data_IF_219061808617
#
_entry.id   IF_219061808617
#
_cell.length_a   1.000
_cell.length_b   1.000
_cell.length_c   1.000
_cell.angle_alpha   90.00
_cell.angle_beta   90.00
_cell.angle_gamma   90.00
#
_symmetry.space_group_name_H-M   'P 1'
#
loop_
_entity.id
_entity.type
_entity.pdbx_description
1 polymer ?
#
# COMPACT_ATOMS: atom_id res chain seq x y z
N UNK A 1 -21.42 31.19 -4.59
CA UNK A 1 -22.50 32.35 -3.71
C UNK A 1 -21.45 32.76 -2.87
N UNK A 2 -21.56 34.43 -1.98
CA UNK A 2 -20.75 34.72 -1.47
C UNK A 2 -20.53 33.60 0.43
N UNK A 3 -19.82 34.31 1.00
CA UNK A 3 -19.57 33.09 1.99
C UNK A 3 -20.68 33.45 3.02
N UNK A 4 -22.14 32.79 4.28
CA UNK A 4 -22.91 32.43 4.37
C UNK A 4 -22.64 32.65 5.47
N UNK A 5 -21.58 32.49 6.23
CA UNK A 5 -21.29 32.56 7.77
C UNK A 5 -20.21 33.84 7.85
N UNK A 6 -19.61 34.30 9.12
CA UNK A 6 -18.95 35.34 9.75
C UNK A 6 -17.90 34.87 9.26
N UNK A 7 -16.45 35.95 9.79
CA UNK A 7 -15.25 35.52 9.65
C UNK A 7 -15.35 34.47 11.34
N UNK A 8 -15.55 34.79 12.31
CA UNK A 8 -16.10 34.11 13.40
C UNK A 8 -16.24 32.57 13.19
N UNK A 9 -17.95 32.50 12.32
CA UNK A 9 -18.43 31.51 12.71
C UNK A 9 -17.66 30.67 11.71
N UNK A 10 -16.94 30.94 10.31
CA UNK A 10 -15.78 30.30 9.53
C UNK A 10 -14.70 29.62 10.49
N UNK A 11 -13.70 30.66 11.24
CA UNK A 11 -12.45 30.17 12.28
C UNK A 11 -13.29 29.09 12.48
N UNK A 12 -14.69 29.55 13.80
CA UNK A 12 -15.19 28.00 14.66
C UNK A 12 -15.59 26.68 13.68
N UNK A 13 -15.95 26.91 12.42
CA UNK A 13 -16.28 26.12 11.45
C UNK A 13 -14.67 25.32 10.84
N UNK A 14 -13.64 25.67 10.85
CA UNK A 14 -12.65 24.90 10.50
C UNK A 14 -11.96 24.55 11.40
N UNK A 15 -11.99 24.95 12.92
CA UNK A 15 -11.16 24.46 13.74
C UNK A 15 -11.85 23.19 14.14
N UNK A 16 -12.99 22.62 13.95
CA UNK A 16 -13.77 21.60 14.30
C UNK A 16 -13.81 20.53 13.07
N UNK A 17 -12.76 20.69 12.00
CA UNK A 17 -12.76 20.09 10.65
C UNK A 17 -11.39 19.27 11.02
N UNK A 18 -12.05 17.45 11.55
CA UNK A 18 -10.73 16.73 12.21
C UNK A 18 -9.66 16.02 10.80
N UNK A 19 -8.82 15.95 10.99
CA UNK A 19 -8.15 15.57 10.39
C UNK A 19 -7.66 14.06 10.09
N UNK A 20 -8.65 13.34 11.60
CA UNK A 20 -9.06 11.82 11.08
C UNK A 20 -10.37 11.25 11.78
N UNK A 21 -10.84 10.15 11.85
CA UNK A 21 -11.91 9.78 12.08
C UNK A 21 -13.37 10.59 11.71
N UNK A 22 -13.39 11.01 10.54
CA UNK A 22 -14.25 11.59 10.31
C UNK A 22 -15.81 10.78 9.44
N UNK A 23 -16.81 11.28 9.26
CA UNK A 23 -17.93 10.51 9.41
C UNK A 23 -17.93 9.55 7.91
N UNK A 24 -17.17 10.19 6.65
CA UNK A 24 -17.30 8.82 5.59
C UNK A 24 -16.06 7.72 6.17
N UNK A 25 -14.75 8.33 6.77
CA UNK A 25 -14.19 6.94 6.73
C UNK A 25 -14.69 6.28 8.19
N UNK A 26 -15.65 6.72 9.09
CA UNK A 26 -16.20 6.04 10.00
C UNK A 26 -17.19 5.01 9.29
N UNK A 27 -17.67 5.34 8.54
CA UNK A 27 -18.77 4.71 7.18
C UNK A 27 -18.08 3.33 6.64
N UNK A 28 -17.11 3.82 6.33
CA UNK A 28 -16.40 2.72 5.62
C UNK A 28 -15.76 1.39 6.71
N UNK A 29 -15.20 2.06 7.44
CA UNK A 29 -14.81 1.46 9.00
C UNK A 29 -15.55 0.25 8.92
N UNK A 30 -16.92 0.38 9.42
CA UNK A 30 -18.16 -0.23 10.23
C UNK A 30 -18.30 -1.35 9.04
N UNK A 31 -18.48 -0.66 7.57
CA UNK A 31 -19.24 -1.61 6.66
C UNK A 31 -18.40 -2.63 6.43
N UNK A 32 -16.38 -2.42 6.41
CA UNK A 32 -15.43 -3.14 6.04
C UNK A 32 -15.18 -4.76 7.59
N UNK A 33 -15.74 -3.49 8.41
CA UNK A 33 -16.01 -5.02 9.88
C UNK A 33 -17.10 -5.88 9.68
N UNK A 34 -18.40 -5.17 9.27
CA UNK A 34 -19.73 -6.06 9.25
C UNK A 34 -19.53 -6.76 8.15
N UNK A 35 -18.38 -7.11 7.26
CA UNK A 35 -18.60 -8.07 6.23
C UNK A 35 -16.54 -8.88 6.59
N UNK A 36 -16.99 -8.54 7.94
CA UNK A 36 -15.61 -9.67 8.14
C UNK A 36 -14.06 -9.14 7.71
N UNK A 37 -13.76 -7.60 7.27
CA UNK A 37 -12.67 -7.59 6.86
C UNK A 37 -11.99 -7.32 8.32
N UNK A 38 -10.81 -7.38 8.78
CA UNK A 38 -9.50 -7.35 9.62
C UNK A 38 -8.72 -5.87 9.02
N UNK A 39 -8.81 -5.00 9.44
CA UNK A 39 -7.92 -4.18 9.16
C UNK A 39 -7.06 -2.94 10.25
N UNK A 40 -6.07 -1.89 10.11
CA UNK A 40 -5.28 -1.09 10.93
C UNK A 40 -5.85 -0.13 10.11
N UNK A 41 -5.57 1.18 10.85
CA UNK A 41 -6.40 2.67 10.87
C UNK A 41 -4.95 3.21 10.61
N UNK A 42 -4.72 4.44 9.96
CA UNK A 42 -3.68 5.28 10.19
C UNK A 42 -2.29 5.02 10.17
N UNK A 43 -2.27 3.95 9.40
CA UNK A 43 -0.89 3.63 9.72
C UNK A 43 0.24 4.57 8.63
N UNK A 44 1.11 5.53 9.89
CA UNK A 44 2.13 6.37 9.38
C UNK A 44 3.52 5.90 9.21
N UNK A 45 3.26 3.79 9.09
CA UNK A 45 4.48 3.57 8.56
C UNK A 45 4.93 3.48 7.19
N UNK A 46 3.21 4.21 6.55
CA UNK A 46 3.60 3.73 5.03
C UNK A 46 3.23 5.15 4.53
N UNK A 47 3.69 5.39 3.35
CA UNK A 47 3.42 6.85 2.84
C UNK A 47 2.18 7.08 2.84
N UNK A 48 2.04 8.21 2.88
CA UNK A 48 1.05 9.69 2.91
C UNK A 48 -0.32 8.47 3.90
N UNK A 49 0.11 8.18 5.00
CA UNK A 49 -0.44 7.41 6.26
C UNK A 49 -2.38 6.80 5.76
N UNK A 50 -2.24 5.99 5.06
CA UNK A 50 -3.58 5.65 4.35
C UNK A 50 -4.59 5.41 5.66
N UNK A 51 -5.85 5.48 5.76
CA UNK A 51 -6.50 5.42 6.74
C UNK A 51 -7.40 3.96 7.08
N UNK A 52 -7.17 3.11 6.16
CA UNK A 52 -7.03 1.85 6.24
C UNK A 52 -6.24 0.79 5.51
N UNK A 53 -5.75 -0.06 6.17
CA UNK A 53 -4.56 -0.83 5.64
C UNK A 53 -5.43 -2.32 5.49
N UNK A 54 -5.14 -3.25 4.52
CA UNK A 54 -5.88 -4.56 4.98
C UNK A 54 -4.78 -5.31 4.58
N UNK A 55 -3.89 -5.86 5.19
CA UNK A 55 -2.22 -6.20 5.13
C UNK A 55 -2.65 -7.74 4.72
N UNK A 56 -3.36 -8.45 5.06
CA UNK A 56 -3.70 -10.04 3.80
C UNK A 56 -4.37 -9.69 2.61
N UNK A 57 -4.71 -8.66 2.38
CA UNK A 57 -5.46 -8.28 0.88
C UNK A 57 -4.62 -7.66 -0.04
N UNK A 58 -3.53 -7.45 0.97
CA UNK A 58 -2.55 -6.47 0.10
C UNK A 58 -3.21 -4.94 -0.56
N UNK A 59 -4.44 -4.34 0.34
CA UNK A 59 -4.62 -3.17 -0.01
C UNK A 59 -4.31 -1.85 0.89
N UNK A 60 -4.42 -1.00 0.59
CA UNK A 60 -4.58 0.15 1.21
C UNK A 60 -5.84 1.16 0.50
N UNK A 61 -6.78 1.62 1.32
CA UNK A 61 -7.72 2.44 1.46
C UNK A 61 -7.49 4.44 1.77
N UNK A 62 -7.81 4.76 0.57
CA UNK A 62 -8.17 6.53 1.42
C UNK A 62 -9.31 6.80 1.02
N UNK A 63 -9.99 7.58 1.77
CA UNK A 63 -11.43 7.61 2.05
C UNK A 63 -11.35 9.53 1.45
N UNK A 64 -11.01 10.12 0.67
CA UNK A 64 -11.24 11.83 0.16
C UNK A 64 -12.54 11.99 0.45
N UNK A 65 -12.18 13.21 0.67
CA UNK A 65 -13.26 13.82 1.03
C UNK A 65 -13.32 15.18 -0.46
N UNK A 66 -14.80 15.44 -1.42
CA UNK A 66 -14.57 15.23 -2.41
C UNK A 66 -14.59 16.87 -2.84
N UNK A 67 -14.13 17.62 -1.77
CA UNK A 67 -13.86 19.00 -1.73
C UNK A 67 -12.63 19.35 -1.25
N UNK A 68 -11.59 18.45 -0.09
CA UNK A 68 -10.07 18.72 -0.19
C UNK A 68 -9.39 18.63 -1.41
N UNK A 69 -10.05 16.97 -1.90
CA UNK A 69 -9.07 16.68 -2.76
C UNK A 69 -9.61 16.90 -4.22
N UNK A 70 -10.90 17.49 -4.56
CA UNK A 70 -11.21 18.33 -5.75
C UNK A 70 -11.82 16.74 -7.27
N UNK A 71 -12.33 16.15 -6.64
CA UNK A 71 -13.15 15.44 -7.10
C UNK A 71 -13.90 16.04 -8.44
N UNK A 72 -13.47 15.81 -9.87
CA UNK A 72 -13.92 16.20 -10.90
C UNK A 72 -15.01 15.58 -11.23
N UNK A 73 -16.46 16.59 -12.10
CA UNK A 73 -17.43 16.08 -12.19
C UNK A 73 -18.33 16.16 -10.69
N UNK A 74 -18.19 16.41 -9.35
CA UNK A 74 -18.87 15.96 -8.29
C UNK A 74 -19.37 16.94 -8.00
N UNK A 75 -20.92 17.05 -7.37
CA UNK A 75 -21.84 18.01 -7.10
C UNK A 75 -21.47 18.52 -5.94
N UNK A 76 -20.42 17.58 -5.19
CA UNK A 76 -20.01 17.92 -3.55
C UNK A 76 -18.46 19.48 -3.57
N UNK A 77 -18.32 19.01 -4.97
CA UNK A 77 -16.91 19.47 -4.79
C UNK A 77 -17.65 21.01 -5.50
N UNK A 78 -17.50 21.76 -5.22
CA UNK A 78 -17.57 23.78 -4.65
C UNK A 78 -16.73 24.54 -4.64
N UNK A 79 -15.74 24.88 -5.55
CA UNK A 79 -14.63 25.46 -5.17
C UNK A 79 -15.35 27.45 -4.91
N UNK A 80 -15.03 27.53 -3.57
CA UNK A 80 -15.47 29.01 -2.55
C UNK A 80 -15.09 29.58 -3.65
N UNK A 81 -16.07 30.72 -3.87
CA UNK A 81 -16.32 32.30 -4.71
C UNK A 81 -15.00 33.03 -3.86
N UNK A 82 -14.45 32.85 -2.57
CA UNK A 82 -13.36 33.92 -2.10
C UNK A 82 -12.45 33.15 -1.78
N UNK A 83 -11.58 33.53 -2.00
CA UNK A 83 -9.78 33.40 -2.25
C UNK A 83 -9.81 32.22 -3.09
N UNK A 84 -10.01 32.66 -4.42
CA UNK A 84 -10.62 31.25 -5.63
C UNK A 84 -8.94 30.52 -5.40
N UNK A 85 -7.62 31.92 -5.85
CA UNK A 85 -6.41 31.18 -5.83
C UNK A 85 -5.85 30.84 -4.91
N UNK A 86 -5.71 31.20 -4.01
CA UNK A 86 -5.70 30.00 -2.92
C UNK A 86 -6.00 28.61 -2.86
N UNK A 87 -7.78 28.68 -2.78
CA UNK A 87 -8.30 27.37 -2.79
C UNK A 87 -7.91 26.04 -4.08
N UNK A 88 -7.73 26.79 -5.39
CA UNK A 88 -7.29 26.18 -6.51
C UNK A 88 -5.69 25.63 -6.07
N UNK A 89 -4.78 26.65 -5.64
CA UNK A 89 -3.41 25.53 -5.29
C UNK A 89 -3.10 24.77 -4.49
N UNK A 90 -4.41 24.72 -3.27
CA UNK A 90 -4.12 24.14 -2.68
C UNK A 90 -4.79 22.85 -2.50
N UNK A 91 -6.21 23.02 -3.65
CA UNK A 91 -6.57 21.74 -3.70
C UNK A 91 -5.51 21.08 -5.11
N UNK A 92 -5.11 21.38 -5.50
CA UNK A 92 -3.80 21.15 -6.95
C UNK A 92 -2.52 20.36 -6.21
N UNK A 93 -2.18 20.70 -4.93
CA UNK A 93 -1.00 20.69 -3.97
C UNK A 93 -1.78 18.85 -3.87
N UNK A 94 -2.95 19.19 -3.18
CA UNK A 94 -3.37 17.83 -2.75
C UNK A 94 -3.28 17.14 -3.47
N UNK A 95 -3.76 16.81 -4.67
CA UNK A 95 -3.92 16.38 -5.69
C UNK A 95 -2.80 15.78 -6.24
N UNK A 96 -1.78 16.31 -6.64
CA UNK A 96 -0.16 15.97 -6.73
C UNK A 96 0.19 15.31 -5.66
N UNK A 97 -0.07 15.55 -4.43
CA UNK A 97 0.80 14.96 -3.23
C UNK A 97 -0.09 13.30 -3.39
N UNK A 98 -1.48 13.32 -3.63
CA UNK A 98 -2.37 11.92 -3.58
C UNK A 98 -1.78 11.23 -4.63
N UNK A 99 -1.48 11.60 -6.04
CA UNK A 99 -0.77 10.83 -6.78
C UNK A 99 0.51 10.29 -6.56
N UNK A 100 1.35 10.97 -5.67
CA UNK A 100 2.78 10.75 -5.72
C UNK A 100 2.75 9.66 -4.48
N UNK A 101 1.69 9.91 -3.83
CA UNK A 101 1.50 9.11 -2.53
C UNK A 101 0.83 7.43 -3.33
N UNK A 102 -0.13 8.00 -4.19
CA UNK A 102 -0.47 6.45 -4.64
C UNK A 102 0.92 5.45 -5.54
N UNK A 103 1.67 6.30 -6.41
CA UNK A 103 2.39 6.05 -6.79
C UNK A 103 3.56 5.09 -6.30
N UNK A 104 3.92 5.65 -4.75
CA UNK A 104 4.85 4.90 -3.99
C UNK A 104 4.26 3.93 -3.24
N UNK A 105 3.20 3.74 -3.39
CA UNK A 105 2.57 2.67 -2.66
C UNK A 105 2.54 1.63 -3.60
N UNK A 106 2.03 1.83 -4.52
CA UNK A 106 2.32 0.84 -5.89
C UNK A 106 3.34 0.10 -6.00
N UNK A 107 4.52 1.08 -6.08
CA UNK A 107 5.89 0.32 -6.24
C UNK A 107 6.38 -0.41 -5.02
N UNK A 108 5.22 -0.22 -3.81
CA UNK A 108 5.66 -1.00 -2.91
C UNK A 108 5.17 -2.20 -2.75
N UNK A 109 4.02 -2.19 -3.82
CA UNK A 109 3.60 -3.91 -4.56
C UNK A 109 2.04 -3.65 -3.54
N UNK A 110 1.61 -2.26 -2.90
CA UNK A 110 0.26 -2.59 -2.46
C UNK A 110 -0.80 -2.12 -3.87
N UNK A 111 -2.11 -2.61 -3.15
CA UNK A 111 -3.16 -2.12 -4.24
C UNK A 111 -4.17 -0.99 -3.40
N UNK A 112 -3.43 0.51 -4.39
CA UNK A 112 -4.16 1.25 -4.23
C UNK A 112 -5.68 1.57 -4.36
N UNK A 113 -6.26 2.12 -3.65
CA UNK A 113 -7.70 2.42 -3.44
C UNK A 113 -8.71 3.28 -2.95
N UNK A 114 -8.85 4.13 -4.02
CA UNK A 114 -9.26 5.93 -3.32
C UNK A 114 -11.35 5.65 -3.27
N UNK A 115 -11.99 5.60 -1.93
CA UNK A 115 -13.31 5.78 -1.67
C UNK A 115 -13.44 7.53 -1.97
N UNK A 116 -14.57 8.31 -2.40
CA UNK A 116 -14.82 9.00 -2.40
C UNK A 116 -15.98 9.70 -1.53
N UNK A 117 -16.15 10.14 -0.57
CA UNK A 117 -16.82 10.83 0.02
C UNK A 117 -18.81 10.78 -0.86
N UNK A 118 -18.73 11.02 -1.87
CA UNK A 118 -19.58 11.24 -2.90
C UNK A 118 -20.03 10.10 -2.72
N UNK A 119 -19.55 8.66 -2.81
CA UNK A 119 -19.67 7.56 -2.96
C UNK A 119 -20.67 6.79 -1.96
N UNK A 120 -20.31 7.41 -0.43
CA UNK A 120 -20.66 7.27 0.42
C UNK A 120 -22.35 7.63 0.64
N UNK A 121 -22.77 8.39 -0.28
CA UNK A 121 -24.49 9.07 0.38
C UNK A 121 -25.49 7.98 0.29
N UNK A 122 -26.51 7.70 0.60
CA UNK A 122 -27.15 7.18 1.50
C UNK A 122 -27.51 6.23 0.01
N UNK A 123 -27.68 6.82 -0.68
CA UNK A 123 -28.63 6.05 -1.95
C UNK A 123 -27.50 5.22 -2.74
N UNK A 124 -26.52 5.42 -2.93
CA UNK A 124 -24.80 4.43 -3.60
C UNK A 124 -24.21 4.00 -2.64
N UNK A 125 -24.59 4.19 -1.32
CA UNK A 125 -23.38 3.72 -0.16
C UNK A 125 -23.33 2.18 -0.18
N UNK A 126 -24.63 1.20 -0.08
CA UNK A 126 -24.37 0.40 -0.31
C UNK A 126 -24.00 -0.67 -1.19
N UNK A 127 -23.77 -0.22 -2.84
CA UNK A 127 -23.78 -0.68 -3.85
C UNK A 127 -22.14 -0.69 -3.88
N UNK A 128 -22.06 0.91 -3.89
CA UNK A 128 -19.84 1.30 -3.95
C UNK A 128 -19.08 -0.06 -2.94
N UNK A 129 -19.77 0.25 -1.67
CA UNK A 129 -19.10 -0.69 -0.77
C UNK A 129 -19.17 -2.33 -0.34
N UNK A 130 -20.29 -2.91 -1.62
CA UNK A 130 -20.61 -4.00 -1.47
C UNK A 130 -19.18 -4.31 -2.59
N UNK A 131 -19.08 -3.70 -3.98
CA UNK A 131 -17.91 -3.83 -4.77
C UNK A 131 -16.87 -3.45 -4.15
N UNK A 132 -16.44 -2.54 -2.97
CA UNK A 132 -15.25 -2.43 -2.92
C UNK A 132 -15.30 -3.52 -1.80
N UNK A 133 -15.87 -4.11 -1.24
CA UNK A 133 -15.90 -5.68 -0.70
C UNK A 133 -14.94 -6.72 -1.68
N UNK A 134 -15.76 -6.91 -2.64
CA UNK A 134 -15.24 -7.72 -3.96
C UNK A 134 -14.34 -7.79 -4.48
N UNK A 135 -13.73 -6.38 -4.55
CA UNK A 135 -12.22 -5.88 -5.16
C UNK A 135 -11.07 -5.99 -3.94
N UNK A 136 -11.38 -5.72 -2.76
CA UNK A 136 -10.16 -6.46 -1.85
C UNK A 136 -10.38 -7.23 -1.93
N UNK A 137 -11.67 -8.74 -1.94
CA UNK A 137 -11.38 -10.07 -1.64
C UNK A 137 -10.57 -10.74 -3.00
N UNK A 138 -10.77 -10.05 -4.19
CA UNK A 138 -10.11 -10.89 -5.71
C UNK A 138 -8.78 -9.95 -5.75
N UNK A 139 -8.30 -9.05 -5.24
CA UNK A 139 -6.96 -8.75 -4.72
C UNK A 139 -6.23 -9.47 -3.79
N UNK A 140 -7.07 -9.69 -2.53
CA UNK A 140 -6.48 -10.75 -1.62
C UNK A 140 -6.00 -12.34 -2.15
N UNK A 141 -6.84 -12.68 -3.19
CA UNK A 141 -6.82 -13.81 -4.32
C UNK A 141 -5.48 -13.64 -4.66
N UNK A 142 -5.42 -12.91 -5.42
CA UNK A 142 -4.20 -12.60 -6.52
C UNK A 142 -3.06 -12.38 -5.82
N UNK A 143 -2.74 -11.63 -4.57
CA UNK A 143 -1.86 -11.19 -3.88
C UNK A 143 -1.37 -13.32 -2.83
N UNK A 144 -2.70 -13.84 -2.47
CA UNK A 144 -2.57 -15.03 -2.07
C UNK A 144 -1.33 -16.07 -3.16
N UNK A 145 -1.79 -15.72 -3.86
CA UNK A 145 -1.19 -16.52 -5.31
C UNK A 145 0.00 -16.31 -5.83
N UNK A 146 0.45 -15.13 -5.84
CA UNK A 146 1.45 -14.83 -6.00
C UNK A 146 2.39 -14.88 -4.82
N UNK A 147 2.08 -15.03 -3.42
CA UNK A 147 2.87 -15.15 -2.53
C UNK A 147 3.54 -16.79 -2.68
N UNK A 148 2.49 -17.72 -2.71
CA UNK A 148 2.78 -18.77 -3.09
C UNK A 148 3.69 -19.43 -4.24
N UNK A 149 3.34 -18.88 -5.35
CA UNK A 149 4.58 -19.02 -6.41
C UNK A 149 5.98 -18.25 -5.76
N UNK A 150 5.80 -17.30 -5.12
CA UNK A 150 7.45 -17.22 -4.12
C UNK A 150 7.62 -17.62 -3.73
N UNK A 151 7.56 -18.60 -2.69
CA UNK A 151 7.64 -19.35 -2.03
C UNK A 151 8.10 -20.87 -2.67
N UNK A 152 7.53 -20.90 -3.52
CA UNK A 152 7.77 -22.28 -4.48
C UNK A 152 8.91 -21.86 -4.89
N UNK A 153 9.12 -20.98 -6.20
CA UNK A 153 10.17 -20.93 -6.08
C UNK A 153 11.48 -20.55 -5.35
N UNK A 154 11.37 -20.01 -3.88
CA UNK A 154 12.57 -20.15 -3.20
C UNK A 154 12.55 -21.26 -2.80
N UNK A 155 11.78 -22.20 -2.56
CA UNK A 155 12.40 -23.13 -2.36
C UNK A 155 13.31 -24.18 -3.53
N UNK A 156 12.79 -24.69 -4.77
CA UNK A 156 12.79 -24.79 -5.98
C UNK A 156 14.66 -24.19 -5.71
N UNK A 157 14.90 -23.00 -5.82
CA UNK A 157 16.63 -22.23 -5.90
C UNK A 157 17.40 -22.99 -4.76
N UNK A 158 16.37 -23.07 -3.48
CA UNK A 158 17.46 -23.85 -2.27
C UNK A 158 17.96 -25.12 -2.83
N UNK A 159 16.64 -26.27 -3.02
CA UNK A 159 16.90 -27.26 -3.33
C UNK A 159 18.03 -27.23 -4.51
N UNK A 160 18.24 -26.99 -5.48
CA UNK A 160 19.43 -26.63 -6.40
C UNK A 160 20.68 -26.32 -5.77
N UNK A 161 20.23 -25.41 -5.19
CA UNK A 161 21.79 -24.82 -4.02
C UNK A 161 22.47 -25.50 -3.39
N UNK A 162 21.10 -26.63 -2.76
CA UNK A 162 21.47 -27.64 -1.76
C UNK A 162 22.41 -28.77 -2.87
N UNK A 163 21.61 -28.93 -3.35
CA UNK A 163 22.00 -30.59 -4.46
C UNK A 163 23.38 -29.95 -5.10
N UNK A 164 23.96 -28.43 -5.47
CA UNK A 164 24.82 -28.39 -6.54
C UNK A 164 25.91 -28.27 -5.16
N UNK A 165 25.53 -28.02 -3.92
CA UNK A 165 26.92 -27.77 -2.70
C UNK A 165 27.35 -29.49 -2.58
N UNK A 166 26.12 -30.07 -2.61
CA UNK A 166 26.60 -31.32 -2.54
C UNK A 166 27.76 -32.22 -3.21
N UNK A 167 26.96 -32.20 -4.43
CA UNK A 167 27.40 -32.36 -5.46
C UNK A 167 29.32 -32.22 -5.21
N UNK A 168 29.18 -30.76 -5.24
CA UNK A 168 30.78 -29.79 -5.10
C UNK A 168 31.56 -30.99 -3.97
N UNK A 169 30.61 -30.73 -3.26
CA UNK A 169 31.33 -32.01 -1.88
C UNK A 169 32.34 -33.45 -1.88
N UNK A 170 30.70 -33.82 -2.71
CA UNK A 170 31.46 -35.44 -2.97
C UNK A 170 32.72 -35.26 -4.19
N UNK A 171 32.70 -34.49 -5.27
CA UNK A 171 33.45 -34.06 -6.08
C UNK A 171 34.78 -33.93 -5.46
N UNK A 172 34.70 -32.98 -4.78
CA UNK A 172 36.32 -32.33 -3.78
C UNK A 172 36.60 -33.52 -3.22
N UNK A 173 36.14 -34.17 -2.30
CA UNK A 173 36.14 -35.17 -1.32
C UNK A 173 37.02 -36.53 -2.50
N UNK A 174 36.03 -37.00 -3.52
CA UNK A 174 36.77 -37.84 -4.54
C UNK A 174 38.12 -37.46 -4.60
N UNK A 175 38.26 -36.00 -5.14
CA UNK A 175 39.87 -35.49 -5.85
C UNK A 175 40.74 -35.66 -4.45
N UNK A 176 40.24 -35.29 -3.43
CA UNK A 176 41.30 -35.47 -2.26
C UNK A 176 41.81 -36.81 -2.45
N UNK A 177 40.77 -37.71 -2.12
CA UNK A 177 40.77 -39.29 -2.06
C UNK A 177 42.17 -39.74 -2.85
N UNK A 178 42.18 -39.15 -4.69
CA UNK A 178 43.12 -39.41 -5.63
C UNK A 178 44.42 -39.05 -5.41
N UNK A 179 44.29 -37.19 -5.00
CA UNK A 179 45.47 -36.69 -5.36
C UNK A 179 46.24 -36.27 -4.04
N UNK A 180 46.25 -36.91 -2.77
CA UNK A 180 46.44 -36.53 -1.47
C UNK A 180 46.77 -35.34 -1.14
N UNK A 181 45.90 -34.10 -2.00
CA UNK A 181 46.49 -32.79 -1.81
C UNK A 181 46.57 -32.31 -0.19
N UNK A 182 48.11 -31.81 0.08
CA UNK A 182 48.57 -31.53 1.23
C UNK A 182 47.67 -30.71 1.92
N UNK A 183 46.89 -30.21 2.88
CA UNK A 183 45.92 -28.77 3.70
C UNK A 183 46.72 -27.84 2.81
N UNK A 184 47.88 -27.48 3.28
CA UNK A 184 48.34 -26.24 2.70
C UNK A 184 47.93 -25.68 1.46
N UNK A 185 47.20 -26.29 0.37
CA UNK A 185 47.04 -25.89 -0.89
C UNK A 185 45.65 -25.71 -0.86
N UNK A 186 44.75 -26.23 0.10
CA UNK A 186 43.26 -26.32 0.06
C UNK A 186 42.92 -25.16 0.62
N UNK A 187 43.86 -24.21 1.34
CA UNK A 187 43.98 -22.55 2.28
C UNK A 187 43.94 -21.68 1.39
N UNK A 188 44.83 -21.77 -0.01
CA UNK A 188 45.23 -20.76 -0.38
C UNK A 188 43.73 -20.27 -2.01
N UNK A 189 43.08 -21.58 -1.90
CA UNK A 189 41.67 -21.44 -3.17
C UNK A 189 40.66 -20.49 -2.31
N UNK A 190 40.36 -20.62 -1.14
CA UNK A 190 38.88 -20.35 -0.28
C UNK A 190 39.66 -18.99 0.03
N UNK A 191 40.56 -18.25 -0.29
CA UNK A 191 40.76 -17.25 0.39
C UNK A 191 40.85 -16.10 -1.13
N UNK A 192 40.89 -16.68 -2.02
CA UNK A 192 40.76 -16.05 -3.55
C UNK A 192 38.61 -16.17 -3.78
N UNK A 193 37.98 -17.38 -3.75
CA UNK A 193 36.51 -16.58 -3.48
C UNK A 193 35.89 -16.02 -2.86
N UNK A 194 36.61 -15.37 -1.33
CA UNK A 194 36.00 -14.22 -0.93
C UNK A 194 36.33 -12.88 -1.57
N UNK A 195 37.34 -12.71 -2.29
CA UNK A 195 37.38 -11.53 -3.37
C UNK A 195 36.83 -11.06 -3.88
N UNK A 196 35.72 -11.87 -4.14
CA UNK A 196 34.86 -11.38 -6.03
C UNK A 196 33.40 -11.67 -5.67
N UNK A 197 32.82 -11.50 -4.01
CA UNK A 197 31.49 -11.52 -4.13
C UNK A 197 31.33 -9.87 -3.25
#
# INVERSE_FOLDING_TARGET
MADKMTKEQRHKCMSHIRSRDTGPELVVRRALFAAGFRFRVNVSSLPGSPDIVLRRYNTVIFVNGCFWHGHAGCRLYVPPRSNVDFWRRKVERNRRRDTAVAFRLEALGWNVVTVWECSLSPKRRKETLALLGDRIRRNGETHRQELARRREMRAALRSEHSFRKARTAALLGEVDSICHIPASVRRASEDEDMQDS
#
